data_IF_088430435489
#
_entry.id   IF_088430435489
#
_cell.length_a   1.000
_cell.length_b   1.000
_cell.length_c   1.000
_cell.angle_alpha   90.00
_cell.angle_beta   90.00
_cell.angle_gamma   90.00
#
_symmetry.space_group_name_H-M   'P 1'
#
loop_
_entity.id
_entity.type
_entity.pdbx_description
1 polymer ?
#
# COMPACT_ATOMS: atom_id res chain seq x y z
N UNK A 1 60.55 -34.42 -19.88
CA UNK A 1 59.69 -32.46 -20.23
C UNK A 1 58.06 -32.68 -20.72
N UNK A 2 57.44 -33.58 -21.60
CA UNK A 2 56.60 -33.49 -22.84
C UNK A 2 55.32 -33.74 -21.06
N UNK A 3 55.42 -34.47 -20.15
CA UNK A 3 54.41 -35.19 -18.98
C UNK A 3 54.56 -33.83 -18.19
N UNK A 4 55.83 -33.00 -17.59
CA UNK A 4 55.86 -32.33 -16.48
C UNK A 4 55.35 -30.54 -17.39
N UNK A 5 55.19 -30.44 -18.32
CA UNK A 5 54.27 -29.48 -19.27
C UNK A 5 52.59 -29.89 -18.98
N UNK A 6 52.10 -30.76 -19.03
CA UNK A 6 50.38 -31.44 -19.57
C UNK A 6 50.12 -31.11 -17.62
N UNK A 7 51.31 -31.57 -17.01
CA UNK A 7 50.40 -31.48 -15.10
C UNK A 7 50.67 -30.12 -15.02
N UNK A 8 51.52 -29.18 -15.37
CA UNK A 8 51.36 -28.11 -14.72
C UNK A 8 50.29 -26.50 -15.42
N UNK A 9 50.20 -27.27 -16.82
CA UNK A 9 48.78 -26.89 -17.32
C UNK A 9 47.55 -26.85 -17.14
N UNK A 10 47.79 -28.55 -16.30
CA UNK A 10 46.50 -29.14 -15.78
C UNK A 10 46.48 -28.59 -14.37
N UNK A 11 47.73 -28.07 -13.59
CA UNK A 11 47.20 -27.35 -12.29
C UNK A 11 46.89 -25.55 -12.27
N UNK A 12 47.02 -25.49 -13.43
CA UNK A 12 46.83 -24.05 -13.45
C UNK A 12 45.30 -23.74 -13.99
N UNK A 13 44.87 -24.39 -15.07
CA UNK A 13 43.49 -25.06 -15.41
C UNK A 13 42.65 -25.33 -14.23
N UNK A 14 42.89 -25.79 -13.21
CA UNK A 14 42.04 -26.37 -12.36
C UNK A 14 41.67 -25.35 -11.31
N UNK A 15 43.00 -24.52 -11.04
CA UNK A 15 43.10 -22.93 -10.22
C UNK A 15 42.36 -22.03 -11.08
N UNK A 16 42.59 -21.83 -12.44
CA UNK A 16 41.33 -20.76 -12.68
C UNK A 16 40.43 -21.39 -13.34
N UNK A 17 39.96 -22.54 -13.75
CA UNK A 17 38.45 -22.81 -13.90
C UNK A 17 37.46 -23.08 -12.87
N UNK A 18 38.18 -23.46 -11.81
CA UNK A 18 38.11 -23.38 -10.30
C UNK A 18 37.16 -21.84 -9.81
N UNK A 19 38.32 -20.85 -9.98
CA UNK A 19 38.13 -19.61 -9.50
C UNK A 19 36.99 -18.57 -10.26
N UNK A 20 36.87 -19.39 -11.88
CA UNK A 20 35.75 -18.56 -12.65
C UNK A 20 34.89 -19.28 -12.62
N UNK A 21 34.31 -19.99 -11.64
CA UNK A 21 33.29 -20.89 -11.53
C UNK A 21 32.91 -20.67 -10.52
N UNK A 22 33.72 -20.48 -8.95
CA UNK A 22 33.36 -19.35 -7.90
C UNK A 22 32.81 -17.84 -8.20
N UNK A 23 33.47 -17.25 -8.91
CA UNK A 23 33.27 -15.93 -9.47
C UNK A 23 31.84 -15.80 -9.73
N UNK A 24 31.09 -16.85 -10.91
CA UNK A 24 29.63 -16.98 -11.24
C UNK A 24 28.72 -17.05 -10.06
N UNK A 25 29.20 -18.33 -9.16
CA UNK A 25 28.28 -18.09 -8.42
C UNK A 25 28.23 -17.03 -6.84
N UNK A 26 29.46 -16.34 -7.34
CA UNK A 26 29.36 -15.32 -6.12
C UNK A 26 28.99 -14.00 -6.21
N UNK A 27 28.85 -13.92 -7.98
CA UNK A 27 28.16 -12.95 -8.56
C UNK A 27 27.10 -12.62 -8.71
N UNK A 28 26.23 -13.79 -8.93
CA UNK A 28 25.07 -14.17 -8.52
C UNK A 28 24.64 -13.73 -7.31
N UNK A 29 24.70 -14.58 -6.51
CA UNK A 29 24.65 -14.54 -4.76
C UNK A 29 25.23 -12.71 -4.33
N UNK A 30 25.96 -12.17 -4.61
CA UNK A 30 26.23 -10.95 -4.63
C UNK A 30 24.89 -9.60 -5.19
N UNK A 31 24.62 -9.78 -6.71
CA UNK A 31 23.90 -9.46 -7.09
C UNK A 31 22.02 -9.91 -6.54
N UNK A 32 22.07 -10.61 -6.23
CA UNK A 32 20.63 -11.02 -5.35
C UNK A 32 20.32 -10.69 -4.06
N UNK A 33 21.84 -10.53 -3.49
CA UNK A 33 21.77 -9.54 -2.08
C UNK A 33 21.51 -7.92 -2.50
N UNK A 34 22.34 -7.86 -3.13
CA UNK A 34 22.13 -6.13 -3.63
C UNK A 34 20.53 -6.13 -4.53
N UNK A 35 20.27 -6.67 -5.20
CA UNK A 35 18.34 -6.43 -5.89
C UNK A 35 17.77 -6.81 -4.60
N UNK A 36 17.78 -7.65 -3.39
CA UNK A 36 16.70 -7.92 -2.29
C UNK A 36 16.94 -6.78 -1.60
N UNK A 37 17.87 -6.01 -1.41
CA UNK A 37 18.23 -4.89 -0.35
C UNK A 37 17.57 -3.91 -1.11
N UNK A 38 17.40 -3.57 -2.37
CA UNK A 38 17.13 -2.64 -3.00
C UNK A 38 15.65 -2.86 -2.74
N UNK A 39 14.91 -4.13 -3.16
CA UNK A 39 13.42 -4.28 -2.90
C UNK A 39 12.83 -4.15 -1.59
N UNK A 40 14.07 -4.49 -0.63
CA UNK A 40 13.42 -3.88 0.84
C UNK A 40 13.07 -2.43 1.12
N UNK A 41 14.55 -1.49 0.57
CA UNK A 41 14.08 -0.48 0.32
C UNK A 41 13.17 0.37 -0.16
N UNK A 42 12.81 -0.50 -1.42
CA UNK A 42 11.38 0.01 -2.03
C UNK A 42 10.17 0.01 -1.17
N UNK A 43 10.04 -1.53 -0.55
CA UNK A 43 9.09 -1.53 0.23
C UNK A 43 8.67 -1.23 1.62
N UNK A 44 9.93 -0.33 2.11
CA UNK A 44 10.26 0.58 3.22
C UNK A 44 9.35 1.94 2.83
N UNK A 45 9.97 2.35 1.60
CA UNK A 45 9.65 3.75 1.26
C UNK A 45 7.93 3.87 0.76
N UNK A 46 6.99 2.64 0.68
CA UNK A 46 5.99 2.00 0.47
C UNK A 46 5.26 2.16 1.94
N UNK A 47 5.45 1.47 2.78
CA UNK A 47 5.00 1.70 4.10
C UNK A 47 5.34 3.07 5.08
N UNK A 48 6.16 3.54 4.70
CA UNK A 48 6.41 4.91 5.05
C UNK A 48 5.35 5.92 4.52
N UNK A 49 4.72 5.91 3.06
CA UNK A 49 3.89 6.59 2.11
C UNK A 49 2.68 5.86 2.70
N UNK A 50 1.98 4.98 3.38
CA UNK A 50 1.13 4.45 4.56
C UNK A 50 1.21 5.08 5.81
N UNK A 51 2.03 4.79 6.40
CA UNK A 51 1.89 5.93 7.61
C UNK A 51 2.19 7.51 7.34
N UNK A 52 2.65 8.27 6.34
CA UNK A 52 1.58 9.35 6.30
C UNK A 52 0.97 9.63 5.55
N UNK A 53 -0.15 8.60 5.13
CA UNK A 53 -1.05 8.52 4.60
C UNK A 53 -1.94 8.58 5.87
N UNK A 54 -1.89 7.56 6.54
CA UNK A 54 -2.69 7.74 7.55
C UNK A 54 -2.84 8.98 9.13
N UNK A 55 -1.47 9.35 9.02
CA UNK A 55 -1.22 10.61 9.48
C UNK A 55 -2.06 11.94 9.38
N UNK A 56 -2.50 12.01 7.71
CA UNK A 56 -2.84 12.71 6.96
C UNK A 56 -4.44 12.47 7.13
N UNK A 57 -4.97 11.67 7.41
CA UNK A 57 -6.46 10.43 7.46
C UNK A 57 -6.47 11.37 9.02
N UNK A 58 -5.82 10.60 9.66
CA UNK A 58 -6.33 10.82 10.87
C UNK A 58 -6.17 12.48 11.63
N UNK A 59 -5.27 13.27 11.11
CA UNK A 59 -5.41 14.44 11.50
C UNK A 59 -7.00 15.37 11.09
N UNK A 60 -7.30 15.17 9.69
CA UNK A 60 -8.97 15.90 8.91
C UNK A 60 -9.61 15.12 10.01
N UNK A 61 -9.87 13.61 10.13
CA UNK A 61 -10.56 12.88 11.56
C UNK A 61 -10.41 13.79 12.54
N UNK A 62 -9.57 13.99 13.20
CA UNK A 62 -9.24 14.57 14.21
C UNK A 62 -10.12 16.17 14.19
N UNK A 63 -10.00 16.81 13.64
CA UNK A 63 -10.49 18.12 12.92
C UNK A 63 -11.79 17.95 13.06
N UNK A 64 -12.59 17.36 11.96
CA UNK A 64 -13.80 16.63 11.76
C UNK A 64 -14.40 16.18 12.93
N UNK A 65 -14.14 15.39 14.01
CA UNK A 65 -14.79 14.75 15.23
C UNK A 65 -14.80 16.12 16.21
N UNK A 66 -13.11 16.41 16.77
CA UNK A 66 -13.24 17.84 17.55
C UNK A 66 -14.14 18.94 16.95
N UNK A 67 -14.59 19.27 15.66
CA UNK A 67 -15.65 20.37 15.22
C UNK A 67 -17.20 19.62 15.18
N UNK A 68 -17.22 18.44 14.77
CA UNK A 68 -18.49 18.08 15.47
C UNK A 68 -19.13 18.34 16.74
N UNK A 69 -18.33 17.74 17.68
CA UNK A 69 -18.75 17.96 18.99
C UNK A 69 -18.67 19.23 19.87
N UNK A 70 -17.76 19.52 19.49
CA UNK A 70 -18.01 21.19 19.67
C UNK A 70 -19.72 22.11 19.21
N UNK A 71 -19.82 21.52 18.32
CA UNK A 71 -21.23 22.45 17.62
C UNK A 71 -22.16 21.69 18.21
N UNK A 72 -22.33 20.18 17.86
CA UNK A 72 -23.72 19.79 18.65
C UNK A 72 -23.14 19.74 20.36
N UNK A 73 -22.46 19.77 20.77
CA UNK A 73 -22.58 20.79 22.57
C UNK A 73 -22.71 22.24 22.43
N UNK A 74 -22.81 22.89 21.63
CA UNK A 74 -22.90 24.19 21.54
C UNK A 74 -24.64 24.03 21.49
N UNK A 75 -25.23 23.40 20.35
CA UNK A 75 -26.51 23.26 20.47
C UNK A 75 -27.40 22.78 21.30
N UNK A 76 -26.54 21.44 22.23
CA UNK A 76 -27.22 21.12 23.22
C UNK A 76 -27.54 22.52 24.13
N UNK A 77 -26.57 22.68 24.66
CA UNK A 77 -26.58 24.15 25.52
C UNK A 77 -27.42 24.96 24.85
N UNK A 78 -27.73 25.51 24.00
CA UNK A 78 -28.52 26.61 23.49
C UNK A 78 -30.23 25.76 23.40
N UNK A 79 -30.25 24.52 23.64
CA UNK A 79 -31.47 24.04 23.71
C UNK A 79 -32.23 23.66 25.07
N UNK A 80 -30.69 23.39 26.28
CA UNK A 80 -30.91 23.14 27.30
C UNK A 80 -32.11 23.66 27.96
N UNK A 81 -32.53 25.17 28.03
CA UNK A 81 -33.76 25.62 29.07
C UNK A 81 -35.07 25.05 28.58
N UNK A 82 -35.32 24.67 27.38
CA UNK A 82 -36.31 24.35 26.61
C UNK A 82 -36.94 22.98 27.03
N UNK A 83 -37.71 22.60 28.01
CA UNK A 83 -38.06 21.13 28.97
C UNK A 83 -38.91 20.53 27.85
N UNK A 84 -39.54 21.61 27.12
CA UNK A 84 -40.25 20.86 26.25
C UNK A 84 -40.22 20.18 24.87
N UNK A 85 -38.97 20.18 24.53
CA UNK A 85 -38.03 20.32 23.31
C UNK A 85 -37.41 18.86 23.55
N UNK A 86 -37.66 17.80 22.32
CA UNK A 86 -37.02 16.37 22.87
C UNK A 86 -35.77 16.53 22.21
N UNK A 87 -34.73 16.17 23.27
CA UNK A 87 -33.26 16.15 23.10
C UNK A 87 -32.58 14.81 22.68
N UNK A 88 -33.27 13.95 22.59
CA UNK A 88 -33.50 12.55 22.02
C UNK A 88 -32.77 12.73 20.54
N UNK A 89 -32.54 13.31 19.61
CA UNK A 89 -31.83 13.59 18.33
C UNK A 89 -30.70 13.85 18.57
N UNK A 90 -30.00 14.67 19.79
CA UNK A 90 -29.03 15.36 19.56
C UNK A 90 -28.15 14.19 21.22
N UNK A 91 -29.04 13.76 21.59
CA UNK A 91 -28.46 12.47 22.94
C UNK A 91 -28.06 11.25 21.46
N UNK A 92 -28.92 11.13 20.61
CA UNK A 92 -28.90 10.21 19.48
C UNK A 92 -27.11 10.57 18.29
N UNK A 93 -27.59 11.73 18.14
CA UNK A 93 -25.98 12.50 17.38
C UNK A 93 -24.87 11.88 18.01
N UNK A 94 -24.44 12.22 19.04
CA UNK A 94 -23.58 12.31 20.62
C UNK A 94 -22.97 10.78 20.67
N UNK A 95 -24.17 9.82 20.55
CA UNK A 95 -23.85 8.85 20.66
C UNK A 95 -23.48 8.10 19.41
N UNK A 96 -23.58 8.21 18.46
CA UNK A 96 -22.91 8.37 17.17
C UNK A 96 -21.92 8.42 16.71
N UNK A 97 -21.50 9.82 17.11
CA UNK A 97 -20.38 10.63 16.84
C UNK A 97 -19.09 9.99 17.43
N UNK A 98 -19.50 9.34 18.88
CA UNK A 98 -18.40 8.58 20.11
C UNK A 98 -18.50 6.82 19.04
N UNK A 99 -19.57 6.56 18.04
CA UNK A 99 -19.25 5.62 17.88
C UNK A 99 -18.44 5.54 16.14
N UNK A 100 -17.89 6.32 15.59
CA UNK A 100 -17.43 6.91 14.04
C UNK A 100 -15.89 6.52 14.46
N UNK A 101 -15.21 5.85 14.06
CA UNK A 101 -14.01 5.16 13.91
C UNK A 101 -13.39 5.48 12.45
N UNK A 102 -12.33 6.11 12.39
CA UNK A 102 -11.09 6.27 11.27
C UNK A 102 -10.48 5.11 11.26
N UNK A 103 -10.55 4.53 9.83
CA UNK A 103 -10.08 3.64 9.45
C UNK A 103 -8.54 3.74 8.85
N UNK A 104 -7.12 3.24 8.99
CA UNK A 104 -6.02 3.79 8.35
C UNK A 104 -5.79 2.72 7.34
N UNK A 105 -5.38 3.12 6.26
CA UNK A 105 -4.68 2.80 5.03
C UNK A 105 -4.12 1.20 5.74
N UNK A 106 -3.24 1.05 7.06
CA UNK A 106 -2.48 0.49 7.69
C UNK A 106 -3.13 -1.03 7.76
N UNK A 107 -4.81 -0.75 8.23
CA UNK A 107 -5.52 -2.09 8.30
C UNK A 107 -6.42 -2.75 7.09
N UNK A 108 -5.79 -2.36 6.32
CA UNK A 108 -6.20 -3.13 4.99
C UNK A 108 -5.44 -4.25 4.70
N UNK A 109 -6.14 -5.23 4.81
CA UNK A 109 -5.22 -6.67 4.50
C UNK A 109 -4.69 -6.67 3.28
N UNK A 110 -5.07 -6.16 2.20
CA UNK A 110 -5.20 -6.51 0.79
C UNK A 110 -3.45 -5.38 0.74
N UNK A 111 -3.43 -4.02 1.54
CA UNK A 111 -1.66 -3.93 1.76
C UNK A 111 -0.82 -4.27 2.17
N UNK A 112 -1.59 -5.33 3.13
CA UNK A 112 -0.34 -6.40 4.07
C UNK A 112 -0.09 -7.21 3.29
N UNK A 113 -1.03 -7.91 2.61
CA UNK A 113 -0.73 -9.22 2.30
C UNK A 113 0.41 -8.74 1.08
N UNK A 114 0.39 -8.18 0.20
CA UNK A 114 0.99 -7.61 -0.80
C UNK A 114 2.34 -7.83 -0.73
N UNK A 115 2.91 -7.47 0.03
CA UNK A 115 4.38 -7.34 0.38
C UNK A 115 4.97 -9.04 0.19
N UNK A 116 3.70 -9.81 1.75
CA UNK A 116 4.42 -11.29 1.12
C UNK A 116 4.18 -12.46 0.22
N UNK A 117 3.19 -11.76 -0.64
CA UNK A 117 3.10 -12.13 -2.36
C UNK A 117 4.24 -11.64 -2.84
N UNK A 118 4.69 -10.61 -3.16
CA UNK A 118 5.93 -10.68 -3.92
C UNK A 118 7.38 -11.12 -3.22
N UNK A 119 7.31 -10.92 -2.14
CA UNK A 119 8.82 -11.52 -1.43
C UNK A 119 8.56 -13.42 -1.84
N UNK A 120 7.06 -13.82 -1.82
CA UNK A 120 7.21 -15.34 -2.64
C UNK A 120 7.97 -15.61 -3.84
N UNK A 121 6.92 -14.18 -4.64
CA UNK A 121 7.89 -14.67 -5.72
C UNK A 121 9.26 -14.20 -6.23
N UNK A 122 9.91 -13.52 -5.43
CA UNK A 122 11.34 -13.10 -5.44
C UNK A 122 11.94 -14.78 -5.13
N UNK A 123 11.36 -14.94 -3.55
CA UNK A 123 12.35 -16.38 -3.64
C UNK A 123 12.30 -17.25 -4.91
N UNK A 124 10.96 -17.21 -5.46
CA UNK A 124 11.39 -18.39 -6.37
C UNK A 124 12.15 -17.94 -7.76
N UNK A 125 12.19 -16.64 -7.92
CA UNK A 125 13.60 -16.35 -9.02
C UNK A 125 14.54 -16.25 -8.21
N UNK A 126 15.16 -16.15 -6.92
CA UNK A 126 16.12 -16.59 -6.42
C UNK A 126 16.99 -18.16 -6.33
N UNK A 127 15.82 -19.18 -6.51
CA UNK A 127 16.10 -20.13 -6.24
C UNK A 127 16.44 -20.83 -7.58
N UNK A 128 15.59 -20.26 -8.34
CA UNK A 128 15.64 -20.09 -9.75
C UNK A 128 17.83 -19.99 -10.52
N UNK A 129 17.52 -18.58 -9.81
CA UNK A 129 19.19 -18.07 -10.44
C UNK A 129 20.44 -19.11 -9.79
N UNK A 130 20.17 -19.40 -8.70
CA UNK A 130 21.02 -19.96 -7.97
C UNK A 130 21.07 -21.46 -8.45
N UNK A 131 20.24 -22.04 -9.05
CA UNK A 131 20.10 -23.31 -9.47
C UNK A 131 20.70 -23.15 -11.29
N UNK A 132 20.81 -22.44 -11.66
CA UNK A 132 20.99 -21.76 -12.98
C UNK A 132 22.80 -21.32 -12.92
N UNK A 133 22.99 -20.73 -11.76
CA UNK A 133 24.79 -20.60 -11.16
C UNK A 133 25.55 -22.08 -11.03
N UNK A 134 24.63 -22.79 -10.70
CA UNK A 134 24.98 -24.20 -10.09
C UNK A 134 24.73 -24.73 -11.53
N UNK A 135 24.07 -24.78 -12.40
CA UNK A 135 24.31 -25.49 -13.82
C UNK A 135 24.89 -25.47 -14.62
N UNK A 136 25.58 -23.79 -14.53
CA UNK A 136 26.50 -23.44 -15.69
C UNK A 136 28.02 -24.09 -14.97
N UNK A 137 28.39 -23.42 -13.92
CA UNK A 137 29.45 -24.13 -13.33
C UNK A 137 29.92 -25.54 -13.50
N UNK A 138 28.70 -26.27 -13.02
CA UNK A 138 28.85 -27.91 -12.83
C UNK A 138 28.93 -28.86 -14.25
N UNK A 139 28.79 -27.96 -15.50
CA UNK A 139 28.69 -28.24 -16.52
C UNK A 139 29.91 -28.09 -17.13
N UNK A 140 31.04 -27.21 -16.65
CA UNK A 140 32.12 -26.63 -17.09
C UNK A 140 33.69 -27.94 -17.11
N UNK A 141 33.57 -28.33 -18.04
CA UNK A 141 35.50 -29.16 -17.93
C UNK A 141 36.44 -28.38 -17.51
N UNK A 142 37.13 -28.02 -16.88
CA UNK A 142 38.19 -27.08 -16.35
C UNK A 142 39.46 -27.33 -17.12
N UNK A 143 39.37 -28.39 -18.09
CA UNK A 143 40.77 -28.82 -18.63
C UNK A 143 40.14 -28.12 -20.17
N UNK A 144 39.16 -28.06 -20.54
CA UNK A 144 39.08 -27.21 -22.26
C UNK A 144 38.51 -25.46 -21.64
N UNK A 145 39.24 -24.83 -22.43
CA UNK A 145 39.33 -23.62 -22.67
C UNK A 145 37.71 -23.05 -23.11
N UNK A 146 37.65 -23.57 -24.06
CA UNK A 146 36.05 -23.09 -24.74
C UNK A 146 34.88 -23.40 -23.28
N UNK A 147 34.84 -24.74 -23.03
CA UNK A 147 33.95 -24.57 -22.21
C UNK A 147 34.13 -23.35 -20.82
N UNK A 148 35.14 -23.22 -20.63
CA UNK A 148 35.30 -22.04 -19.46
C UNK A 148 34.73 -20.70 -19.86
N UNK A 149 35.62 -20.57 -21.47
CA UNK A 149 35.01 -19.50 -21.93
C UNK A 149 32.90 -19.07 -22.25
N UNK A 150 32.80 -20.14 -22.81
CA UNK A 150 30.85 -20.18 -22.53
C UNK A 150 30.33 -19.83 -21.11
N UNK A 151 30.93 -20.35 -19.81
CA UNK A 151 31.14 -20.18 -18.81
C UNK A 151 30.64 -19.13 -17.95
N UNK A 152 31.51 -18.31 -18.76
CA UNK A 152 32.38 -16.45 -18.48
C UNK A 152 31.32 -15.60 -19.31
N UNK A 153 31.26 -16.19 -20.26
CA UNK A 153 30.31 -15.11 -21.24
C UNK A 153 28.74 -15.42 -20.36
N UNK A 154 28.48 -16.96 -20.35
CA UNK A 154 26.82 -16.51 -19.78
C UNK A 154 26.31 -16.59 -18.48
N UNK A 155 27.15 -17.16 -17.92
CA UNK A 155 26.98 -16.83 -16.32
C UNK A 155 27.24 -15.43 -16.09
N UNK A 156 27.79 -14.66 -16.18
CA UNK A 156 27.84 -13.17 -16.47
C UNK A 156 26.59 -12.12 -17.00
N UNK A 157 25.85 -13.23 -18.14
CA UNK A 157 24.37 -12.91 -18.22
C UNK A 157 22.92 -13.02 -17.33
N UNK A 158 23.57 -13.58 -16.24
CA UNK A 158 22.38 -14.03 -14.71
C UNK A 158 22.74 -12.93 -14.08
N UNK A 159 23.38 -12.14 -14.27
CA UNK A 159 23.40 -10.40 -13.42
C UNK A 159 23.08 -9.82 -14.41
N UNK A 160 22.72 -9.83 -15.39
CA UNK A 160 22.14 -8.66 -16.18
C UNK A 160 20.90 -8.60 -16.41
N UNK A 161 20.76 -7.34 -16.96
CA UNK A 161 19.37 -6.87 -17.50
C UNK A 161 18.82 -7.96 -18.39
N UNK A 162 17.92 -8.44 -18.46
CA UNK A 162 16.49 -8.45 -17.52
C UNK A 162 16.41 -9.12 -16.45
N UNK A 163 17.68 -9.77 -16.01
CA UNK A 163 17.43 -10.84 -15.02
C UNK A 163 18.29 -10.30 -13.55
N UNK A 164 17.26 -9.00 -13.13
CA UNK A 164 17.72 -8.41 -12.08
C UNK A 164 16.08 -8.33 -11.16
N UNK A 165 16.72 -8.69 -9.72
CA UNK A 165 15.90 -8.59 -8.49
C UNK A 165 14.50 -7.69 -8.14
N UNK A 166 16.17 -6.67 -8.44
CA UNK A 166 15.64 -5.52 -8.45
C UNK A 166 14.68 -4.69 -8.78
N UNK A 167 14.51 -4.99 -9.93
CA UNK A 167 13.12 -4.53 -10.55
C UNK A 167 11.97 -4.86 -9.91
N UNK A 168 11.87 -6.08 -8.74
CA UNK A 168 10.31 -6.10 -8.23
C UNK A 168 10.01 -4.67 -7.52
N UNK A 169 11.22 -3.92 -7.07
CA UNK A 169 10.96 -2.67 -6.37
C UNK A 169 10.30 -1.56 -7.11
N UNK A 170 10.28 -1.63 -8.85
CA UNK A 170 10.06 -0.65 -9.41
C UNK A 170 8.47 -0.89 -9.39
N UNK A 171 7.90 -2.17 -9.24
CA UNK A 171 6.32 -2.44 -9.29
C UNK A 171 5.68 -1.36 -7.65
N UNK A 172 6.74 -1.68 -6.72
CA UNK A 172 6.25 -0.90 -5.66
C UNK A 172 6.74 0.48 -5.66
N UNK A 173 7.28 1.42 -6.76
CA UNK A 173 7.79 2.83 -6.24
C UNK A 173 6.73 3.32 -7.43
N UNK A 174 6.23 2.57 -8.17
CA UNK A 174 5.53 3.19 -9.62
C UNK A 174 4.20 3.20 -9.10
N UNK A 175 3.62 2.80 -8.02
CA UNK A 175 2.12 2.88 -7.20
C UNK A 175 2.38 3.84 -5.99
N UNK A 176 3.91 4.29 -5.48
CA UNK A 176 3.67 5.12 -3.89
C UNK A 176 3.35 6.39 -4.15
N UNK A 177 3.17 6.98 -5.25
CA UNK A 177 2.58 8.54 -5.71
C UNK A 177 1.55 8.38 -5.62
N UNK A 178 0.57 7.00 -6.36
CA UNK A 178 -0.54 6.95 -6.61
C UNK A 178 -1.32 6.79 -4.90
N UNK A 179 -0.96 6.05 -4.06
CA UNK A 179 -1.26 5.68 -2.86
C UNK A 179 -1.02 6.61 -2.09
N UNK A 180 -0.13 7.82 -2.35
CA UNK A 180 0.01 9.53 -1.37
C UNK A 180 -1.30 9.74 -1.67
N UNK A 181 -1.72 9.95 -3.07
CA UNK A 181 -3.09 10.91 -3.72
C UNK A 181 -4.42 10.00 -3.18
N UNK A 182 -4.37 8.73 -3.02
CA UNK A 182 -5.39 7.82 -2.37
C UNK A 182 -5.36 8.63 -0.67
N UNK A 183 -4.42 8.78 -0.07
CA UNK A 183 -4.79 9.57 1.11
C UNK A 183 -5.02 10.84 1.24
N UNK A 184 -4.51 11.84 0.18
CA UNK A 184 -5.25 12.81 0.37
C UNK A 184 -6.66 13.05 -0.48
N UNK A 185 -6.83 12.27 -1.44
CA UNK A 185 -8.64 12.04 -1.30
C UNK A 185 -9.34 12.17 -0.44
N UNK A 186 -8.98 11.09 0.62
CA UNK A 186 -9.50 10.51 1.59
C UNK A 186 -9.45 11.96 2.84
N UNK A 187 -8.39 12.28 3.04
CA UNK A 187 -8.81 13.33 3.93
C UNK A 187 -9.15 14.84 3.50
N UNK A 188 -9.00 14.80 1.93
CA UNK A 188 -9.56 16.25 1.75
C UNK A 188 -11.40 16.09 1.69
N UNK A 189 -11.90 14.12 0.98
CA UNK A 189 -13.14 14.36 1.22
C UNK A 189 -13.60 14.33 2.84
N UNK A 190 -13.12 14.31 3.91
CA UNK A 190 -13.06 14.18 5.17
C UNK A 190 -13.54 16.07 5.41
N UNK A 191 -12.83 16.70 5.03
CA UNK A 191 -12.62 18.44 5.40
C UNK A 191 -13.66 18.62 4.57
N UNK A 192 -14.18 18.07 3.50
CA UNK A 192 -15.41 18.35 2.73
C UNK A 192 -16.70 18.19 3.12
N UNK A 193 -16.79 16.84 4.34
CA UNK A 193 -17.93 16.36 4.85
C UNK A 193 -18.01 17.49 6.04
N UNK A 194 -16.18 17.75 6.44
CA UNK A 194 -16.70 18.93 7.59
C UNK A 194 -16.82 20.41 7.01
N UNK A 195 -17.30 20.79 6.22
CA UNK A 195 -17.26 22.16 5.32
C UNK A 195 -18.62 22.18 5.26
N UNK A 196 -19.62 20.80 4.34
CA UNK A 196 -20.82 20.97 4.32
C UNK A 196 -21.44 20.35 6.16
N UNK A 197 -20.86 20.19 6.97
CA UNK A 197 -21.50 19.73 7.91
C UNK A 197 -21.95 21.12 8.69
N UNK A 198 -20.35 22.25 8.63
CA UNK A 198 -20.09 23.38 9.01
C UNK A 198 -21.63 24.12 8.51
N UNK A 199 -21.85 24.35 7.19
CA UNK A 199 -22.84 25.10 6.88
C UNK A 199 -24.27 24.70 7.49
N UNK A 200 -24.38 23.19 7.65
CA UNK A 200 -25.44 22.46 8.24
C UNK A 200 -25.90 23.36 9.69
N UNK A 201 -24.68 23.52 10.64
CA UNK A 201 -24.89 24.12 11.93
C UNK A 201 -25.47 25.70 11.78
N UNK A 202 -24.50 26.09 10.84
CA UNK A 202 -25.04 27.99 10.72
C UNK A 202 -26.71 28.05 9.95
N UNK A 203 -27.31 27.29 9.27
CA UNK A 203 -28.79 27.50 9.36
C UNK A 203 -29.49 26.95 10.24
N UNK A 204 -28.84 26.75 11.23
CA UNK A 204 -29.56 26.80 12.96
C UNK A 204 -30.37 28.50 12.78
N UNK A 205 -30.09 29.63 12.38
CA UNK A 205 -30.54 30.55 12.39
C UNK A 205 -31.60 30.57 11.59
N UNK A 206 -31.99 29.54 10.53
CA UNK A 206 -33.48 29.24 10.18
C UNK A 206 -34.62 29.50 11.08
N UNK A 207 -34.71 28.61 12.17
CA UNK A 207 -35.43 28.34 12.77
C UNK A 207 -35.38 29.44 13.64
N UNK A 208 -35.93 30.57 13.68
CA UNK A 208 -36.10 31.43 14.67
C UNK A 208 -36.61 30.50 16.06
N UNK A 209 -36.20 30.60 16.55
CA UNK A 209 -36.15 29.90 18.04
C UNK A 209 -37.04 31.19 19.07
N UNK A 210 -38.40 30.78 19.57
CA UNK A 210 -39.20 31.72 20.08
C UNK A 210 -38.62 31.45 21.71
N UNK A 211 -38.85 32.47 22.19
CA UNK A 211 -38.39 32.53 23.55
C UNK A 211 -39.04 31.60 24.39
N UNK A 212 -38.30 31.17 25.46
CA UNK A 212 -38.88 30.14 26.73
C UNK A 212 -40.44 30.04 26.89
N UNK A 213 -40.81 31.51 27.13
CA UNK A 213 -42.27 31.97 27.30
C UNK A 213 -43.11 31.33 26.39
N UNK A 214 -42.72 32.13 24.99
CA UNK A 214 -43.53 31.45 23.18
C UNK A 214 -43.19 30.05 23.55
N UNK A 215 -42.47 29.16 24.17
CA UNK A 215 -42.84 27.45 24.04
C UNK A 215 -43.01 27.07 25.40
N UNK A 216 -43.18 27.64 26.50
CA UNK A 216 -44.50 27.26 27.70
C UNK A 216 -45.84 27.80 27.06
N UNK A 217 -46.71 26.70 26.76
CA UNK A 217 -48.08 26.82 26.46
C UNK A 217 -48.45 27.04 27.89
N UNK A 218 -49.21 28.27 28.05
CA UNK A 218 -50.21 28.18 29.12
C UNK A 218 -50.74 26.49 29.55
N UNK A 219 -51.07 26.42 31.07
CA UNK A 219 -51.38 24.89 31.48
C UNK A 219 -52.16 24.15 30.61
N UNK A 220 -53.12 24.88 29.83
CA UNK A 220 -54.30 24.66 28.85
C UNK A 220 -54.26 24.21 27.78
N UNK A 221 -53.19 24.50 27.06
CA UNK A 221 -53.02 24.20 25.12
C UNK A 221 -51.94 23.26 25.04
N UNK A 222 -52.40 21.72 24.87
CA UNK A 222 -51.79 20.32 24.16
C UNK A 222 -50.86 20.45 23.11
N UNK A 223 -50.54 21.62 22.47
CA UNK A 223 -50.29 21.75 21.35
C UNK A 223 -48.96 21.54 21.23
N UNK A 224 -48.49 20.83 20.95
CA UNK A 224 -47.00 20.57 21.13
C UNK A 224 -45.93 21.12 19.32
N UNK A 225 -47.26 20.54 18.44
CA UNK A 225 -46.86 21.56 17.22
C UNK A 225 -46.86 22.79 16.80
N UNK A 226 -46.11 23.35 17.30
CA UNK A 226 -45.75 24.97 16.75
C UNK A 226 -44.60 24.69 15.28
N UNK A 227 -44.96 25.60 14.53
CA UNK A 227 -43.70 25.58 13.84
C UNK A 227 -42.87 25.29 13.87
N UNK A 228 -41.98 26.21 14.67
CA UNK A 228 -41.23 26.15 15.34
C UNK A 228 -39.92 24.88 16.37
N UNK A 229 -41.26 24.11 16.84
CA UNK A 229 -41.13 22.94 17.17
C UNK A 229 -41.15 21.88 16.15
N UNK A 230 -41.80 21.94 15.10
CA UNK A 230 -41.64 21.19 13.91
C UNK A 230 -40.36 21.45 13.18
N UNK A 231 -39.70 22.91 13.30
CA UNK A 231 -38.86 22.96 12.32
C UNK A 231 -37.25 22.57 13.08
N UNK A 232 -37.60 22.43 14.47
CA UNK A 232 -36.35 22.06 15.28
C UNK A 232 -35.81 20.46 14.98
N UNK A 233 -36.99 19.54 14.93
CA UNK A 233 -37.12 18.71 15.06
C UNK A 233 -36.62 17.74 13.82
N UNK A 234 -37.20 18.40 12.76
CA UNK A 234 -36.44 18.87 11.59
C UNK A 234 -35.14 18.07 11.09
N UNK A 235 -34.80 19.79 12.02
CA UNK A 235 -33.33 20.09 11.89
C UNK A 235 -32.52 18.94 12.71
N UNK A 236 -32.79 18.61 13.83
CA UNK A 236 -32.08 17.97 14.95
C UNK A 236 -32.22 16.10 13.95
N UNK A 237 -33.02 15.88 13.20
CA UNK A 237 -33.03 15.01 12.58
C UNK A 237 -32.02 14.96 11.19
N UNK A 238 -31.91 15.95 10.66
CA UNK A 238 -30.79 16.66 9.67
C UNK A 238 -29.63 15.98 10.15
N UNK A 239 -29.45 16.42 11.35
CA UNK A 239 -28.12 16.58 12.17
C UNK A 239 -27.10 15.12 12.14
N UNK A 240 -28.72 14.35 12.67
CA UNK A 240 -28.61 12.53 12.81
C UNK A 240 -27.82 11.93 11.69
N UNK A 241 -27.91 12.36 10.39
CA UNK A 241 -27.50 11.93 9.36
C UNK A 241 -25.96 12.16 8.97
N UNK A 242 -25.26 13.01 9.89
CA UNK A 242 -24.05 13.30 9.65
C UNK A 242 -22.97 12.70 9.76
N UNK A 243 -23.00 11.88 10.49
CA UNK A 243 -22.11 10.35 10.54
C UNK A 243 -21.72 9.66 9.40
N UNK A 244 -23.65 9.28 9.12
CA UNK A 244 -23.75 8.49 7.67
C UNK A 244 -22.52 9.19 6.65
N UNK A 245 -22.74 10.57 6.12
CA UNK A 245 -21.75 11.22 5.15
C UNK A 245 -20.50 11.05 5.64
N UNK A 246 -19.68 10.73 6.82
CA UNK A 246 -17.99 10.55 6.94
C UNK A 246 -18.06 9.29 6.52
N UNK A 247 -18.98 7.61 6.78
CA UNK A 247 -18.62 6.61 6.37
C UNK A 247 -19.01 6.65 4.81
N UNK A 248 -19.98 7.66 4.47
CA UNK A 248 -19.83 7.46 2.55
C UNK A 248 -18.66 7.74 1.83
N UNK A 249 -17.95 9.22 2.76
CA UNK A 249 -16.55 9.46 2.02
C UNK A 249 -15.41 8.69 2.69
N UNK A 250 -15.68 7.66 3.70
CA UNK A 250 -14.58 6.84 3.61
C UNK A 250 -14.40 5.06 3.17
N UNK A 251 -15.62 4.67 2.85
CA UNK A 251 -15.36 4.23 2.14
C UNK A 251 -14.87 3.86 0.19
N UNK A 252 -15.18 4.95 0.05
CA UNK A 252 -14.38 5.31 -1.70
C UNK A 252 -12.78 5.14 -1.68
N UNK A 253 -12.10 4.71 -0.39
CA UNK A 253 -11.14 4.09 -0.87
C UNK A 253 -10.21 2.90 -1.26
N UNK A 254 -11.41 2.19 -0.64
CA UNK A 254 -11.30 0.27 -0.40
C UNK A 254 -10.81 0.05 -2.26
N UNK A 255 -11.74 0.38 -2.84
CA UNK A 255 -11.48 0.46 -4.31
C UNK A 255 -10.12 0.85 -5.05
N UNK A 256 -9.88 2.20 -4.43
CA UNK A 256 -8.39 2.54 -5.50
C UNK A 256 -7.00 1.70 -4.30
N UNK A 257 -7.31 0.84 -3.27
CA UNK A 257 -6.32 0.41 -2.46
C UNK A 257 -6.38 -0.62 -3.09
N UNK A 258 -7.39 -1.77 -3.46
CA UNK A 258 -7.64 -2.65 -3.87
C UNK A 258 -6.85 -2.69 -5.17
N UNK A 259 -6.95 -1.38 -6.20
CA UNK A 259 -6.33 -1.53 -7.57
C UNK A 259 -4.97 -1.32 -7.81
N UNK A 260 -4.63 -0.69 -6.45
CA UNK A 260 -3.58 -0.96 -6.12
C UNK A 260 -2.13 -1.59 -6.17
N UNK A 261 -3.01 -2.33 -5.03
CA UNK A 261 -2.84 -3.90 -4.75
C UNK A 261 -2.32 -5.02 -6.27
N UNK A 262 -3.27 -4.81 -6.58
CA UNK A 262 -3.77 -5.58 -7.63
C UNK A 262 -2.39 -5.44 -8.95
N UNK A 263 -2.24 -4.05 -8.95
CA UNK A 263 -1.18 -3.58 -9.97
C UNK A 263 0.64 -3.68 -9.66
N UNK A 264 0.43 -3.88 -8.16
CA UNK A 264 1.92 -4.05 -8.00
C UNK A 264 1.87 -5.69 -8.06
N UNK A 265 0.77 -6.46 -7.46
CA UNK A 265 0.85 -8.14 -7.84
C UNK A 265 1.18 -8.17 -9.07
N UNK A 266 0.48 -7.74 -10.31
CA UNK A 266 0.62 -8.16 -11.88
C UNK A 266 1.91 -7.68 -12.11
N UNK A 267 2.54 -6.54 -11.75
CA UNK A 267 4.14 -5.94 -12.00
C UNK A 267 4.60 -7.19 -11.78
N UNK A 268 4.62 -7.65 -10.23
CA UNK A 268 5.61 -8.97 -9.90
C UNK A 268 5.58 -9.96 -10.52
N UNK A 269 4.58 -10.29 -10.83
CA UNK A 269 4.10 -11.38 -11.80
C UNK A 269 4.54 -11.28 -13.08
N UNK A 270 4.62 -10.30 -13.82
CA UNK A 270 5.19 -10.26 -15.19
C UNK A 270 6.68 -10.12 -15.34
N UNK A 271 7.11 -9.18 -14.19
CA UNK A 271 8.66 -9.18 -13.48
C UNK A 271 9.65 -10.39 -13.30
N UNK A 272 8.50 -11.45 -12.27
CA UNK A 272 8.91 -13.30 -12.37
C UNK A 272 8.76 -13.95 -13.77
N UNK A 273 7.80 -13.88 -14.38
CA UNK A 273 7.90 -14.54 -15.71
C UNK A 273 8.72 -14.16 -16.75
N UNK A 274 9.40 -12.94 -16.92
CA UNK A 274 10.50 -12.21 -17.82
C UNK A 274 11.87 -12.30 -17.43
N UNK A 275 11.99 -12.34 -16.10
CA UNK A 275 13.24 -12.97 -15.47
C UNK A 275 13.47 -14.61 -15.26
N UNK A 276 12.34 -15.60 -15.35
CA UNK A 276 12.26 -16.97 -15.44
C UNK A 276 12.72 -17.14 -16.92
N UNK A 277 12.05 -16.88 -17.83
CA UNK A 277 12.19 -17.07 -19.34
C UNK A 277 13.69 -16.65 -19.55
N UNK A 278 14.17 -15.11 -18.99
CA UNK A 278 15.49 -14.84 -19.42
C UNK A 278 16.64 -15.90 -19.06
N UNK A 279 16.87 -16.54 -17.49
CA UNK A 279 17.06 -17.33 -17.28
C UNK A 279 16.96 -18.51 -18.09
N UNK A 280 15.99 -19.04 -18.54
CA UNK A 280 16.00 -19.85 -19.16
C UNK A 280 16.49 -20.09 -20.83
N UNK A 281 16.67 -18.70 -21.10
CA UNK A 281 17.33 -18.52 -22.34
C UNK A 281 18.53 -18.58 -22.42
N UNK A 282 19.17 -17.87 -21.30
CA UNK A 282 20.95 -18.13 -20.80
C UNK A 282 21.21 -19.17 -20.61
N UNK A 283 20.32 -20.03 -20.16
CA UNK A 283 21.07 -22.07 -19.43
C UNK A 283 20.94 -22.77 -20.98
N UNK A 284 19.86 -22.21 -22.06
CA UNK A 284 19.47 -22.72 -23.64
C UNK A 284 20.83 -22.35 -24.17
N UNK A 285 21.61 -20.96 -23.86
CA UNK A 285 22.37 -20.54 -24.72
C UNK A 285 23.43 -20.94 -24.68
N UNK A 286 24.03 -21.09 -22.74
CA UNK A 286 24.88 -21.78 -22.51
C UNK A 286 25.05 -23.27 -23.17
N UNK A 287 24.18 -24.40 -22.72
CA UNK A 287 24.01 -25.43 -23.29
C UNK A 287 24.37 -25.55 -25.14
N UNK A 288 24.12 -24.79 -25.81
CA UNK A 288 24.33 -24.68 -27.21
C UNK A 288 26.08 -24.20 -27.69
N UNK A 289 26.00 -23.67 -26.64
CA UNK A 289 27.77 -23.22 -26.47
C UNK A 289 28.42 -24.43 -26.20
N UNK A 290 28.29 -24.96 -25.42
CA UNK A 290 28.64 -26.19 -24.65
C UNK A 290 29.00 -27.21 -26.38
N UNK A 291 27.63 -27.16 -26.74
CA UNK A 291 27.63 -28.40 -27.86
C UNK A 291 28.43 -28.00 -29.43
N UNK A 292 28.29 -26.71 -29.44
CA UNK A 292 28.82 -26.08 -31.29
C UNK A 292 29.56 -25.27 -31.39
N UNK A 293 30.43 -24.67 -30.04
CA UNK A 293 31.63 -24.11 -30.47
C UNK A 293 31.30 -22.60 -31.01
N UNK A 294 29.99 -21.81 -30.68
CA UNK A 294 29.29 -20.64 -30.98
C UNK A 294 28.64 -20.09 -29.59
#
# INVERSE_FOLDING_TARGET
>A
MKHFVVALIGAICLVGGIQAAGTVVDNVAGNLTIGINTFNANVLAFNATITAGDALIRQAFNNWNATMLKNVTAIQQRFQPYTMLSTNGITSILSNLAMVNIMPLASDPTLQSVNTTVQSQIQQVATALNMAALNITAQVNCTNTFSINCMIKYGAQLTQKPILVSRFGECFTNETARLAIVAQNISTSINTTLAFTQTLFNLSNICTIPTVAQLTPPANSVNFNTPSTQCINQYLSGLSQIPTYFSFADTARWTQVNLITQRIQRCATLVQYDITDSINRVQNSFGTCLKTGV
#
